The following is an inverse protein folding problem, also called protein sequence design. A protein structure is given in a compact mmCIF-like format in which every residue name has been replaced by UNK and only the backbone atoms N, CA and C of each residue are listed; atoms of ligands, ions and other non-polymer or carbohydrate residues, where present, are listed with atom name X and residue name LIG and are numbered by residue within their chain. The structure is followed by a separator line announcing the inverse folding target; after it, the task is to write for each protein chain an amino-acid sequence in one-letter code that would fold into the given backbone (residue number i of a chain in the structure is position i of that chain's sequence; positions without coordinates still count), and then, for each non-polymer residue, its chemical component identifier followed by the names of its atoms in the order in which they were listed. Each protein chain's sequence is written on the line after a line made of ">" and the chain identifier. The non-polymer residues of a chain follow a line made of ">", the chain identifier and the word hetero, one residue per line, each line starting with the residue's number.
data_IF_718904479353
#
_entry.id   IF_718904479353
#
_cell.length_a   1.000
_cell.length_b   1.000
_cell.length_c   1.000
_cell.angle_alpha   90.00
_cell.angle_beta   90.00
_cell.angle_gamma   90.00
#
_symmetry.space_group_name_H-M   'P 1'
#
loop_
_entity.id
_entity.type
_entity.pdbx_description
1 polymer ?
#
# COMPACT_ATOMS: atom_id res chain seq x y z
N UNK A 1 18.31 5.62 -5.53
CA UNK A 1 17.67 4.96 -4.76
C UNK A 1 16.47 3.88 -4.60
N UNK A 2 15.41 4.40 -4.92
CA UNK A 2 14.23 3.23 -5.36
C UNK A 2 14.44 2.69 -6.65
N UNK A 3 15.59 2.65 -7.63
CA UNK A 3 15.99 2.04 -8.52
C UNK A 3 16.31 0.40 -7.99
N UNK A 4 17.08 0.70 -7.11
CA UNK A 4 18.07 -0.45 -6.82
C UNK A 4 16.66 -1.43 -6.03
N UNK A 5 15.49 -1.57 -5.85
CA UNK A 5 14.61 -1.78 -5.46
C UNK A 5 13.73 -2.36 -6.49
N UNK A 6 13.48 -1.95 -7.74
CA UNK A 6 13.31 -2.15 -8.92
C UNK A 6 11.94 -1.03 -9.04
N UNK A 7 11.74 0.24 -8.09
CA UNK A 7 11.16 1.42 -8.37
C UNK A 7 12.28 2.22 -9.26
N UNK A 8 11.68 2.42 -10.10
CA UNK A 8 12.43 2.90 -11.33
C UNK A 8 11.66 4.59 -11.78
N UNK A 9 9.87 4.57 -11.36
CA UNK A 9 9.08 5.61 -11.97
C UNK A 9 8.64 6.05 -10.15
N UNK A 10 8.33 7.24 -9.56
CA UNK A 10 8.13 7.75 -8.27
C UNK A 10 7.49 8.70 -8.75
N UNK A 11 6.13 9.04 -8.37
CA UNK A 11 4.75 10.04 -8.80
C UNK A 11 5.52 11.54 -8.55
N UNK A 12 6.64 11.62 -7.76
CA UNK A 12 6.62 13.04 -7.54
C UNK A 12 7.72 13.88 -8.16
N UNK A 13 8.41 12.89 -9.36
CA UNK A 13 8.96 13.30 -10.90
C UNK A 13 8.00 13.53 -12.18
N UNK A 14 8.47 14.29 -12.32
CA UNK A 14 7.09 15.25 -13.49
C UNK A 14 7.57 14.13 -14.81
N UNK A 15 7.97 13.27 -15.04
CA UNK A 15 8.15 13.29 -16.77
C UNK A 15 8.07 11.67 -16.83
N UNK A 16 6.82 11.05 -15.90
CA UNK A 16 7.02 9.74 -15.60
C UNK A 16 5.70 9.25 -15.71
N UNK A 17 5.12 8.19 -16.82
CA UNK A 17 3.65 7.20 -15.95
C UNK A 17 4.67 6.61 -15.08
N UNK A 18 3.67 6.45 -14.09
CA UNK A 18 4.21 5.39 -12.87
C UNK A 18 3.61 3.93 -13.09
N UNK A 19 5.08 3.38 -12.64
CA UNK A 19 4.41 1.69 -12.81
C UNK A 19 3.73 1.28 -12.01
N UNK A 20 2.80 0.10 -12.66
CA UNK A 20 2.09 -0.44 -12.57
C UNK A 20 1.89 -1.32 -11.39
N UNK A 21 1.23 -1.53 -10.50
CA UNK A 21 1.32 -2.16 -9.35
C UNK A 21 2.26 -3.59 -9.62
N UNK A 22 1.69 -4.63 -10.60
CA UNK A 22 2.34 -5.53 -10.86
C UNK A 22 3.89 -5.89 -11.65
N UNK A 23 3.89 -4.46 -12.08
CA UNK A 23 5.34 -4.60 -12.50
C UNK A 23 6.50 -4.09 -11.20
N UNK A 24 5.41 -3.35 -10.23
CA UNK A 24 6.59 -3.16 -9.09
C UNK A 24 6.64 -4.58 -7.87
N UNK A 25 5.65 -5.11 -7.91
CA UNK A 25 5.33 -6.20 -7.34
C UNK A 25 6.03 -7.29 -8.00
N UNK A 26 6.31 -7.58 -9.46
CA UNK A 26 7.28 -8.24 -9.95
C UNK A 26 8.78 -8.06 -10.18
N UNK A 27 8.94 -6.91 -10.05
CA UNK A 27 10.50 -6.55 -9.33
C UNK A 27 11.05 -6.12 -8.06
N UNK A 28 10.28 -5.89 -7.15
CA UNK A 28 10.61 -5.72 -5.86
C UNK A 28 9.99 -6.82 -4.97
N UNK A 29 9.23 -7.77 -4.83
CA UNK A 29 8.71 -8.40 -4.22
C UNK A 29 7.81 -7.64 -3.01
N UNK A 30 7.45 -6.36 -2.69
CA UNK A 30 6.94 -5.86 -2.00
C UNK A 30 5.60 -5.83 -2.48
N UNK A 31 4.44 -6.49 -1.35
CA UNK A 31 3.63 -6.40 -1.16
C UNK A 31 2.82 -5.75 -0.43
N UNK A 32 2.31 -4.03 -0.46
CA UNK A 32 2.01 -3.59 0.73
C UNK A 32 0.49 -3.98 1.07
N UNK A 33 -0.28 -4.35 0.03
CA UNK A 33 -1.33 -4.95 0.21
C UNK A 33 -1.89 -6.31 1.19
N UNK A 34 -0.78 -7.58 1.29
CA UNK A 34 -0.83 -8.47 2.03
C UNK A 34 0.30 -8.94 2.29
N UNK A 35 0.78 -9.83 3.32
CA UNK A 35 1.31 -10.67 3.85
C UNK A 35 1.41 -12.05 3.71
N UNK A 36 2.84 -12.20 2.88
CA UNK A 36 2.63 -14.34 2.69
C UNK A 36 4.06 -14.58 3.99
N UNK A 37 3.17 -15.92 4.45
CA UNK A 37 4.09 -16.73 5.23
C UNK A 37 4.04 -18.10 4.99
N UNK A 38 4.52 -18.53 6.06
CA UNK A 38 4.55 -20.18 6.47
C UNK A 38 3.80 -20.52 7.03
N UNK A 39 2.73 -21.13 7.46
CA UNK A 39 1.69 -21.63 8.68
C UNK A 39 1.75 -23.81 8.10
N UNK A 40 1.44 -24.13 9.86
CA UNK A 40 1.32 -25.84 9.43
C UNK A 40 -0.14 -25.56 8.41
N UNK A 41 -0.27 -26.77 8.25
CA UNK A 41 -1.61 -27.46 7.26
C UNK A 41 -2.06 -28.30 8.35
N UNK A 42 -2.93 -28.18 9.07
CA UNK A 42 -3.63 -29.27 10.40
C UNK A 42 -4.04 -30.32 9.76
N UNK A 43 -4.55 -30.45 8.31
CA UNK A 43 -4.97 -31.71 7.50
C UNK A 43 -3.77 -32.74 7.13
N UNK A 44 -2.81 -31.94 6.94
CA UNK A 44 -1.82 -32.68 6.13
C UNK A 44 0.04 -32.80 6.29
N UNK A 45 -0.23 -32.55 8.02
CA UNK A 45 1.20 -32.63 8.79
C UNK A 45 2.40 -32.10 7.77
N UNK A 46 2.75 -31.00 6.95
CA UNK A 46 2.92 -30.21 6.56
C UNK A 46 2.98 -28.56 6.23
N UNK A 47 3.60 -27.84 5.95
CA UNK A 47 4.01 -26.87 5.51
C UNK A 47 2.83 -26.32 4.70
N UNK A 48 2.36 -25.02 4.75
CA UNK A 48 1.30 -24.43 3.08
C UNK A 48 2.20 -22.88 2.87
N UNK A 49 2.16 -22.27 2.28
CA UNK A 49 2.00 -21.00 2.24
C UNK A 49 0.33 -20.46 2.45
N UNK A 50 0.28 -19.18 3.28
CA UNK A 50 -0.99 -18.47 3.81
C UNK A 50 -0.49 -16.92 3.55
N UNK A 51 -2.03 -16.13 3.20
CA UNK A 51 -1.40 -14.71 3.21
C UNK A 51 -2.73 -14.00 3.61
N UNK A 52 -2.19 -13.27 4.23
CA UNK A 52 -2.88 -12.32 5.58
C UNK A 52 -2.65 -11.20 5.36
N UNK A 53 -3.59 -10.66 5.87
CA UNK A 53 -3.76 -8.67 6.05
C UNK A 53 -2.33 -8.06 6.64
N UNK A 54 -1.64 -7.21 5.78
CA UNK A 54 -0.71 -6.38 6.09
C UNK A 54 -1.10 -5.54 7.21
N UNK A 55 -0.63 -5.71 8.43
CA UNK A 55 -0.78 -4.38 9.08
C UNK A 55 -0.29 -3.44 9.25
N UNK A 56 -0.74 -2.39 8.74
CA UNK A 56 -0.04 -1.24 8.07
C UNK A 56 0.67 -0.07 9.32
N UNK A 57 1.88 -0.28 8.92
CA UNK A 57 3.03 -0.03 10.14
C UNK A 57 2.20 1.54 10.48
N UNK A 58 1.75 2.57 9.95
CA UNK A 58 2.15 3.57 10.27
C UNK A 58 0.28 4.15 10.55
N UNK A 59 -0.76 3.56 10.06
CA UNK A 59 -1.58 3.83 10.34
C UNK A 59 -2.56 4.37 11.58
N UNK A 60 -3.52 5.59 11.34
CA UNK A 60 -3.95 6.10 12.54
C UNK A 60 -5.21 5.15 12.96
N UNK A 61 -5.27 5.22 14.49
CA UNK A 61 -5.59 4.16 14.72
C UNK A 61 -7.21 4.38 14.53
N UNK A 62 -7.90 3.09 14.58
CA UNK A 62 -9.42 3.02 13.96
C UNK A 62 -10.52 4.09 14.58
N UNK A 63 -10.01 4.77 15.54
CA UNK A 63 -10.81 6.01 16.13
C UNK A 63 -10.50 7.26 15.23
N UNK A 64 -9.60 7.20 14.86
CA UNK A 64 -8.90 9.08 13.44
C UNK A 64 -9.49 8.38 12.38
N UNK A 65 -9.72 6.99 12.00
CA UNK A 65 -9.80 6.68 10.41
C UNK A 65 -11.66 7.56 10.28
N UNK A 66 -12.35 8.08 11.57
CA UNK A 66 -13.80 7.94 11.27
C UNK A 66 -13.74 9.52 11.07
N UNK A 67 -13.86 9.49 9.34
CA UNK A 67 -14.67 11.17 8.62
C UNK A 67 -14.69 12.41 9.48
N UNK A 68 -15.34 12.15 10.23
CA UNK A 68 -15.72 13.80 10.52
C UNK A 68 -14.27 14.68 11.48
N UNK A 69 -13.40 13.33 12.24
CA UNK A 69 -12.28 14.33 13.43
C UNK A 69 -11.08 14.15 12.41
N UNK A 70 -11.26 13.78 10.90
CA UNK A 70 -9.79 13.98 10.19
C UNK A 70 -9.47 15.25 10.37
N UNK A 71 -9.80 16.11 9.49
CA UNK A 71 -8.63 17.48 9.81
C UNK A 71 -8.39 18.32 11.06
N UNK A 72 -8.89 17.88 11.66
CA UNK A 72 -9.33 18.42 13.53
C UNK A 72 -7.89 17.60 14.50
N UNK A 73 -7.33 16.35 14.28
CA UNK A 73 -6.69 15.60 14.50
C UNK A 73 -5.32 16.05 14.62
N UNK A 74 -4.60 16.09 15.98
CA UNK A 74 -3.22 16.30 15.71
C UNK A 74 -2.39 15.06 15.27
N UNK A 75 -3.32 13.77 15.45
CA UNK A 75 -2.13 12.77 15.13
C UNK A 75 -2.51 12.53 13.19
N UNK A 76 -3.71 12.80 12.80
CA UNK A 76 -3.76 12.49 11.47
C UNK A 76 -2.63 14.11 11.06
N UNK A 77 -2.90 15.12 11.26
CA UNK A 77 -1.82 16.29 11.16
C UNK A 77 -0.69 15.79 11.20
N UNK A 78 -0.19 15.18 12.14
CA UNK A 78 1.51 14.44 12.44
C UNK A 78 1.68 13.78 11.52
N UNK A 79 0.78 12.89 10.98
CA UNK A 79 1.11 11.76 10.05
C UNK A 79 0.95 12.57 8.42
N UNK A 80 0.33 12.98 8.27
CA UNK A 80 0.26 14.25 6.74
C UNK A 80 1.23 14.98 6.81
N UNK A 81 2.16 15.69 7.89
CA UNK A 81 3.49 16.20 7.93
C UNK A 81 5.00 15.23 7.66
N UNK A 82 4.36 14.04 8.51
CA UNK A 82 5.82 12.83 8.09
C UNK A 82 5.33 12.73 6.10
N UNK A 83 4.01 12.02 6.00
CA UNK A 83 4.14 11.94 4.69
C UNK A 83 4.94 13.36 3.77
N UNK A 84 4.61 14.14 4.16
CA UNK A 84 5.10 15.23 3.14
C UNK A 84 6.87 15.54 3.57
N UNK A 85 6.88 15.01 4.82
CA UNK A 85 8.72 15.00 4.85
C UNK A 85 9.06 14.02 3.97
N UNK A 86 8.66 12.79 3.95
CA UNK A 86 9.50 12.11 3.44
C UNK A 86 9.21 11.69 1.69
N UNK A 87 8.14 12.86 1.39
CA UNK A 87 8.12 12.83 0.01
C UNK A 87 8.83 14.12 -0.96
N UNK A 88 9.76 14.73 0.27
CA UNK A 88 10.30 15.93 0.38
C UNK A 88 11.72 15.44 -0.11
N UNK A 89 11.84 14.06 0.85
CA UNK A 89 13.20 12.88 0.85
C UNK A 89 13.49 13.17 -0.40
N UNK A 90 12.79 12.74 -1.04
CA UNK A 90 12.55 12.51 -2.58
C UNK A 90 12.82 13.07 -3.76
N UNK A 91 12.28 14.80 -3.18
CA UNK A 91 12.41 15.44 -4.27
C UNK A 91 13.63 16.38 -4.61
N UNK A 92 14.65 15.90 -4.12
CA UNK A 92 16.28 16.55 -4.39
C UNK A 92 15.96 17.86 -3.96
N UNK A 93 16.73 18.43 -2.97
CA UNK A 93 16.73 19.34 -1.88
C UNK A 93 17.88 20.62 -3.65
N UNK A 94 17.41 21.19 -3.87
CA UNK A 94 17.97 22.49 -3.91
C UNK A 94 17.64 23.19 -2.56
N UNK A 95 18.80 23.01 -1.55
CA UNK A 95 18.72 23.57 -0.67
C UNK A 95 18.48 25.23 -0.63
N UNK A 96 17.38 25.71 -0.40
CA UNK A 96 18.03 27.19 0.25
C UNK A 96 17.49 26.66 1.60
N UNK A 97 18.31 26.86 2.54
CA UNK A 97 17.83 26.59 4.62
C UNK A 97 16.62 28.00 4.44
N UNK A 98 15.71 27.34 4.95
CA UNK A 98 14.32 28.47 5.80
C UNK A 98 15.63 29.43 6.03
N UNK A 99 16.40 30.19 6.57
CA UNK A 99 16.96 31.02 7.72
C UNK A 99 15.60 31.80 7.93
N UNK A 100 15.26 32.08 9.46
CA UNK A 100 14.56 32.84 9.96
C UNK A 100 15.04 33.87 9.81
N UNK A 101 14.53 34.87 9.36
CA UNK A 101 14.16 36.30 9.92
C UNK A 101 13.54 36.84 8.38
N UNK A 102 12.67 37.50 8.89
CA UNK A 102 12.33 39.41 8.39
C UNK A 102 11.87 39.96 7.08
N UNK A 103 11.04 40.22 6.47
CA UNK A 103 10.63 41.74 5.93
C UNK A 103 11.87 42.75 4.95
N UNK A 104 11.95 42.12 4.00
CA UNK A 104 11.59 43.03 2.93
C UNK A 104 11.72 43.53 1.32
N UNK A 105 10.86 44.20 0.70
CA UNK A 105 10.69 45.03 -0.53
C UNK A 105 11.61 44.17 -1.67
N UNK A 106 11.21 44.23 -2.81
CA UNK A 106 11.79 44.45 -4.31
C UNK A 106 12.27 43.72 -5.28
N UNK A 107 11.51 43.18 -6.29
CA UNK A 107 11.74 43.57 -7.74
C UNK A 107 12.95 42.53 -8.21
N UNK A 108 12.02 41.32 -9.32
CA UNK A 108 13.43 40.76 -10.24
C UNK A 108 12.28 39.60 -10.49
N UNK A 109 10.99 40.09 -11.22
CA UNK A 109 10.37 39.03 -11.62
C UNK A 109 11.51 37.88 -13.25
N UNK A 110 11.86 37.17 -12.88
CA UNK A 110 11.84 35.93 -13.94
C UNK A 110 10.46 35.23 -14.17
N UNK A 111 10.19 35.64 -15.06
CA UNK A 111 8.92 35.11 -15.45
C UNK A 111 8.54 33.45 -16.06
N UNK A 112 9.82 32.81 -15.95
CA UNK A 112 9.98 31.44 -16.27
C UNK A 112 9.68 30.31 -15.04
N UNK A 113 10.11 31.10 -14.23
CA UNK A 113 10.31 30.08 -12.78
C UNK A 113 9.02 29.75 -11.96
N UNK A 114 7.83 30.44 -11.62
CA UNK A 114 7.18 30.39 -11.39
C UNK A 114 6.07 29.72 -11.59
N UNK A 115 5.68 28.90 -12.83
CA UNK A 115 4.42 28.36 -13.41
C UNK A 115 5.07 27.04 -12.83
N UNK A 116 6.42 26.27 -13.20
CA UNK A 116 6.97 25.24 -12.89
C UNK A 116 6.99 24.78 -11.34
N UNK A 117 7.23 26.12 -10.26
CA UNK A 117 7.03 25.54 -9.02
C UNK A 117 5.75 25.55 -8.35
N UNK A 118 4.38 26.18 -9.02
CA UNK A 118 3.26 26.24 -8.54
C UNK A 118 2.87 24.63 -9.20
N UNK A 119 2.84 24.18 -10.50
CA UNK A 119 2.51 22.80 -10.88
C UNK A 119 3.15 21.52 -10.24
N UNK A 120 4.28 22.11 -9.53
CA UNK A 120 5.02 21.31 -8.83
C UNK A 120 4.78 21.07 -7.60
N UNK A 121 4.14 22.10 -6.93
CA UNK A 121 3.72 22.09 -5.58
C UNK A 121 1.54 21.74 -5.46
N UNK A 122 1.10 21.75 -6.34
CA UNK A 122 -0.32 21.35 -7.01
C UNK A 122 0.30 20.00 -7.31
N UNK A 123 1.32 19.41 -7.81
CA UNK A 123 1.22 17.81 -8.31
C UNK A 123 1.71 16.99 -6.41
N UNK A 124 2.19 18.15 -5.90
CA UNK A 124 2.74 17.07 -4.46
C UNK A 124 1.55 17.07 -4.03
N UNK A 125 0.45 17.89 -4.10
CA UNK A 125 -0.38 18.44 -2.60
C UNK A 125 -1.65 16.73 -3.28
N UNK A 126 -1.75 16.55 -4.73
CA UNK A 126 -2.12 15.29 -5.48
C UNK A 126 -1.64 14.22 -5.18
N UNK A 127 -0.77 14.11 -5.44
CA UNK A 127 -0.02 12.84 -4.92
C UNK A 127 0.31 12.46 -3.47
N UNK A 128 -0.06 13.27 -2.04
CA UNK A 128 0.17 13.37 -1.33
C UNK A 128 -1.43 13.25 -0.42
N UNK A 129 -2.47 13.66 -1.33
CA UNK A 129 -3.79 12.96 -0.98
C UNK A 129 -3.96 11.92 -1.62
N UNK A 130 -3.73 11.38 -2.72
CA UNK A 130 -3.57 9.98 -3.31
C UNK A 130 -2.90 8.99 -2.00
N UNK A 131 -1.96 9.08 -1.59
CA UNK A 131 -1.40 8.26 -0.87
C UNK A 131 -2.25 8.31 0.74
N UNK A 132 -2.47 9.49 1.41
CA UNK A 132 -3.49 9.59 2.27
C UNK A 132 -4.36 8.84 2.13
N UNK A 133 -5.62 9.05 0.54
CA UNK A 133 -6.84 8.33 0.28
C UNK A 133 -6.78 6.90 0.75
N UNK A 134 -5.64 6.02 -0.25
CA UNK A 134 -5.35 4.83 -0.18
C UNK A 134 -5.14 4.22 1.07
N UNK A 135 -3.68 5.02 2.06
CA UNK A 135 -3.84 4.50 3.07
C UNK A 135 -4.80 4.37 4.15
N UNK A 136 -5.44 5.05 4.05
CA UNK A 136 -7.26 4.93 4.79
C UNK A 136 -7.99 4.42 4.64
N UNK A 137 -8.38 4.42 2.98
CA UNK A 137 -8.78 3.24 2.94
C UNK A 137 -8.43 1.54 3.10
N UNK A 138 -7.14 1.84 2.75
CA UNK A 138 -6.86 0.15 3.38
C UNK A 138 -6.75 0.29 4.58
N UNK A 139 -6.44 1.31 6.17
CA UNK A 139 -6.23 1.06 7.40
C UNK A 139 -8.12 1.08 7.61
N UNK A 140 -8.83 1.34 6.96
CA UNK A 140 -10.52 1.10 6.85
C UNK A 140 -10.31 -0.43 7.28
N UNK A 141 -10.11 -1.11 5.77
CA UNK A 141 -10.59 -2.61 5.75
C UNK A 141 -9.89 -2.92 6.44
N UNK A 142 -8.56 -3.57 6.77
CA UNK A 142 -7.36 -4.00 8.18
C UNK A 142 -8.38 -4.22 9.11
N UNK A 143 -9.05 -3.29 9.49
CA UNK A 143 -9.98 -3.13 10.58
C UNK A 143 -11.29 -3.48 10.53
N UNK A 144 -11.94 -3.68 9.98
CA UNK A 144 -13.75 -4.08 9.51
C UNK A 144 -12.90 -5.57 9.35
N UNK A 145 -12.10 -6.26 8.52
CA UNK A 145 -10.84 -7.65 8.57
C UNK A 145 -11.37 -8.11 10.08
N UNK A 146 -10.50 -7.45 11.08
CA UNK A 146 -10.06 -7.48 12.06
C UNK A 146 -10.76 -7.36 13.42
N UNK A 147 -11.88 -6.42 13.48
CA UNK A 147 -12.94 -6.58 14.24
C UNK A 147 -13.83 -7.51 13.98
N UNK A 148 -14.36 -7.83 12.44
CA UNK A 148 -14.94 -9.37 12.18
C UNK A 148 -14.38 -10.49 12.90
N UNK A 149 -13.30 -10.84 12.88
CA UNK A 149 -12.01 -11.94 13.47
C UNK A 149 -12.29 -11.94 14.67
N UNK A 150 -12.40 -11.04 15.48
CA UNK A 150 -12.37 -10.87 17.16
C UNK A 150 -13.50 -10.99 17.27
N UNK A 151 -15.01 -10.66 16.98
CA UNK A 151 -16.23 -11.21 16.87
C UNK A 151 -16.23 -12.54 17.03
N UNK A 152 -16.16 -12.90 16.12
CA UNK A 152 -16.27 -14.43 15.41
C UNK A 152 -15.56 -15.03 16.84
N UNK A 153 -14.07 -14.53 17.15
CA UNK A 153 -13.36 -15.37 18.22
C UNK A 153 -14.06 -15.70 19.74
N UNK A 154 -14.86 -14.46 20.28
CA UNK A 154 -15.50 -13.97 21.09
C UNK A 154 -16.97 -15.03 21.32
N UNK A 155 -17.39 -15.36 20.19
CA UNK A 155 -18.42 -16.01 19.81
C UNK A 155 -18.29 -17.63 19.75
N UNK A 156 -17.32 -18.06 20.11
CA UNK A 156 -17.31 -19.29 20.11
C UNK A 156 -17.05 -20.04 18.50
N UNK A 157 -17.96 -19.18 17.57
CA UNK A 157 -18.05 -19.42 16.02
C UNK A 157 -17.05 -19.80 15.35
N UNK A 158 -15.85 -19.76 15.98
CA UNK A 158 -15.09 -20.82 15.16
C UNK A 158 -14.68 -21.86 14.11
N UNK A 159 -15.75 -21.76 13.68
CA UNK A 159 -16.26 -22.34 12.35
C UNK A 159 -15.18 -21.69 11.24
N UNK A 160 -13.89 -22.16 11.09
CA UNK A 160 -13.04 -22.21 9.77
C UNK A 160 -13.33 -21.18 8.81
N UNK A 161 -14.36 -20.10 8.43
CA UNK A 161 -15.35 -19.15 7.69
C UNK A 161 -14.23 -18.38 7.25
N UNK A 162 -13.27 -17.30 7.98
CA UNK A 162 -12.39 -16.79 7.69
C UNK A 162 -11.22 -17.31 7.04
N UNK A 163 -11.00 -18.47 6.64
CA UNK A 163 -9.80 -19.22 6.57
C UNK A 163 -10.17 -20.44 5.16
N UNK A 164 -9.56 -20.09 3.77
CA UNK A 164 -9.81 -20.96 2.96
C UNK A 164 -8.46 -21.34 2.42
N UNK A 165 -8.45 -22.49 2.00
CA UNK A 165 -7.61 -22.96 0.84
C UNK A 165 -8.21 -23.42 -0.18
N UNK A 166 -7.19 -22.85 -1.31
CA UNK A 166 -7.21 -23.10 -2.68
C UNK A 166 -5.98 -23.30 -3.31
N UNK A 167 -5.78 -24.01 -4.77
CA UNK A 167 -4.39 -23.91 -5.06
C UNK A 167 -4.54 -22.92 -5.66
N UNK A 168 -3.19 -22.43 -6.33
CA UNK A 168 -2.73 -20.72 -6.65
C UNK A 168 -3.72 -20.61 -7.91
N UNK A 169 -3.44 -21.57 -9.11
CA UNK A 169 -4.48 -21.59 -9.87
C UNK A 169 -6.15 -20.91 -10.31
N UNK A 170 -6.96 -21.59 -8.80
CA UNK A 170 -7.88 -21.46 -8.23
C UNK A 170 -8.01 -19.84 -7.83
N UNK A 171 -6.87 -19.50 -6.98
CA UNK A 171 -6.83 -18.12 -6.45
C UNK A 171 -7.00 -17.28 -7.01
N UNK A 172 -5.86 -17.27 -8.31
CA UNK A 172 -5.80 -16.14 -9.67
C UNK A 172 -7.17 -16.27 -10.29
N UNK A 173 -7.82 -17.38 -10.75
CA UNK A 173 -9.65 -17.01 -11.15
C UNK A 173 -10.09 -15.93 -10.13
N UNK A 174 -9.84 -16.48 -8.94
CA UNK A 174 -10.96 -15.68 -8.17
C UNK A 174 -10.69 -14.47 -8.22
N UNK A 175 -9.36 -13.93 -8.32
CA UNK A 175 -9.01 -12.68 -7.78
C UNK A 175 -8.32 -11.89 -8.94
N UNK A 176 -8.39 -13.13 -10.48
CA UNK A 176 -7.41 -12.15 -11.41
C UNK A 176 -6.69 -11.25 -11.34
N UNK A 177 -6.77 -10.19 -12.37
CA UNK A 177 -5.94 -8.85 -12.11
C UNK A 177 -6.30 -8.07 -10.74
N UNK A 178 -7.54 -8.22 -10.46
CA UNK A 178 -7.45 -6.85 -9.40
C UNK A 178 -6.54 -7.40 -8.29
N UNK A 179 -6.26 -8.82 -7.64
CA UNK A 179 -4.92 -9.09 -6.72
C UNK A 179 -3.64 -9.78 -7.30
N UNK A 180 -2.92 -9.73 -8.69
CA UNK A 180 -1.93 -10.39 -9.11
C UNK A 180 -1.53 -11.64 -7.66
N UNK A 181 -1.85 -12.50 -7.12
CA UNK A 181 -1.48 -13.63 -6.43
C UNK A 181 -0.06 -13.71 -6.89
N UNK A 182 -0.41 -14.51 -8.32
CA UNK A 182 0.76 -15.64 -8.71
C UNK A 182 1.97 -14.59 -9.33
N UNK A 183 1.85 -13.06 -9.95
CA UNK A 183 3.07 -12.79 -10.50
C UNK A 183 3.68 -13.10 -9.32
N UNK A 184 3.67 -11.97 -7.89
CA UNK A 184 4.42 -12.05 -6.51
C UNK A 184 4.86 -13.61 -6.32
N UNK A 185 3.82 -14.58 -6.07
CA UNK A 185 4.57 -15.91 -5.69
C UNK A 185 5.43 -16.26 -6.91
N UNK A 186 5.50 -16.37 -8.11
CA UNK A 186 6.72 -16.60 -8.81
C UNK A 186 8.32 -15.93 -9.00
N UNK A 187 8.19 -14.43 -8.29
CA UNK A 187 8.82 -13.70 -8.00
C UNK A 187 9.34 -14.02 -6.74
N UNK A 188 8.49 -14.49 -5.74
CA UNK A 188 9.15 -14.87 -4.45
C UNK A 188 9.98 -16.36 -4.64
N UNK A 189 9.36 -17.44 -5.19
CA UNK A 189 9.90 -18.47 -5.54
C UNK A 189 11.14 -18.63 -6.57
N UNK A 190 11.18 -17.85 -7.23
CA UNK A 190 12.45 -17.49 -7.93
C UNK A 190 13.72 -17.07 -7.35
N UNK A 191 13.25 -15.96 -6.54
CA UNK A 191 14.43 -15.54 -5.40
C UNK A 191 14.92 -16.19 -4.11
N UNK A 192 13.98 -17.20 -3.61
CA UNK A 192 14.08 -18.73 -2.99
C UNK A 192 14.96 -19.35 -3.51
N UNK A 193 15.16 -19.64 -5.24
CA UNK A 193 15.32 -20.56 -6.05
C UNK A 193 14.61 -21.98 -5.38
N UNK A 194 13.27 -21.85 -5.25
CA UNK A 194 12.14 -22.67 -5.34
C UNK A 194 11.93 -23.02 -6.73
N UNK A 195 11.14 -23.99 -6.99
CA UNK A 195 10.09 -24.04 -8.26
C UNK A 195 8.45 -23.61 -7.85
N UNK A 196 8.17 -23.05 -8.66
CA UNK A 196 6.68 -22.62 -8.60
C UNK A 196 5.87 -23.44 -9.45
N UNK A 197 4.96 -23.61 -8.26
CA UNK A 197 3.51 -24.78 -8.85
C UNK A 197 2.41 -24.15 -8.62
N UNK A 198 1.65 -23.83 -9.75
CA UNK A 198 0.49 -23.47 -9.69
C UNK A 198 -0.97 -24.40 -9.11
N UNK A 199 -0.25 -25.69 -9.09
CA UNK A 199 -1.24 -26.93 -8.50
C UNK A 199 -0.81 -26.57 -6.94
N UNK A 200 -0.17 -26.21 -6.35
CA UNK A 200 0.10 -25.61 -4.82
C UNK A 200 -0.88 -25.21 -3.83
N UNK A 201 -0.99 -25.39 -2.89
CA UNK A 201 -1.94 -24.95 -1.93
C UNK A 201 -1.61 -23.61 -1.08
N UNK A 202 -2.23 -22.54 -1.38
CA UNK A 202 -2.41 -21.50 -0.57
C UNK A 202 -3.94 -21.31 0.01
N UNK A 203 -3.14 -20.75 1.73
CA UNK A 203 -4.27 -20.49 2.36
C UNK A 203 -4.66 -18.96 2.63
N UNK A 204 -5.85 -18.38 2.40
CA UNK A 204 -5.95 -16.99 2.50
C UNK A 204 -6.68 -16.77 4.03
N UNK A 205 -6.36 -15.90 4.82
CA UNK A 205 -6.99 -15.37 6.31
C UNK A 205 -8.26 -14.52 5.34
N UNK A 206 -9.19 -13.93 5.77
CA UNK A 206 -10.03 -12.27 5.74
C UNK A 206 -10.25 -12.35 4.08
N UNK A 207 -10.85 -13.42 3.20
CA UNK A 207 -10.96 -13.08 1.70
C UNK A 207 -11.83 -12.02 1.57
N UNK A 208 -12.52 -11.70 2.33
CA UNK A 208 -13.11 -10.33 2.67
C UNK A 208 -12.77 -9.01 2.25
N UNK A 209 -11.63 -9.29 3.65
CA UNK A 209 -10.92 -7.80 2.87
C UNK A 209 -9.98 -7.89 1.39
N UNK A 210 -9.69 -9.04 1.17
CA UNK A 210 -8.95 -8.93 0.00
C UNK A 210 -9.83 -8.74 -1.20
N UNK A 211 -11.05 -9.57 -1.25
CA UNK A 211 -12.38 -8.74 -2.06
C UNK A 211 -12.72 -7.71 -2.47
N UNK A 212 -12.58 -6.77 -0.93
CA UNK A 212 -12.69 -5.41 -1.42
C UNK A 212 -11.55 -4.21 -1.75
N UNK A 213 -10.10 -4.77 -1.15
CA UNK A 213 -8.98 -4.41 -1.60
C UNK A 213 -9.24 -4.31 -3.04
N UNK A 214 -8.88 -5.81 -3.98
CA UNK A 214 -9.42 -5.85 -4.98
C UNK A 214 -10.42 -5.44 -5.71
N UNK A 215 -11.30 -4.98 -5.61
CA UNK A 215 -12.25 -4.22 -6.21
C UNK A 215 -12.10 -2.51 -5.81
N UNK A 216 -11.54 -2.14 -5.16
CA UNK A 216 -10.53 -0.74 -5.23
C UNK A 216 -9.53 -0.53 -5.75
N UNK A 217 -8.68 -1.57 -5.64
CA UNK A 217 -8.00 -1.30 -6.94
C UNK A 217 -8.01 -1.15 -8.21
N UNK A 218 -9.15 -2.14 -8.24
CA UNK A 218 -9.81 -1.98 -9.91
C UNK A 218 -9.90 -0.55 -10.45
N UNK A 219 -10.99 0.11 -8.98
CA UNK A 219 -11.72 1.47 -9.35
C UNK A 219 -10.12 2.64 -9.48
N UNK A 220 -9.32 2.11 -9.01
CA UNK A 220 -7.73 2.83 -9.51
C UNK A 220 -7.22 2.62 -10.64
N UNK A 221 -7.61 2.04 -11.61
CA UNK A 221 -6.79 1.77 -12.93
C UNK A 221 -8.04 1.59 -13.57
N UNK A 222 -7.89 3.31 -14.86
CA UNK A 222 -8.83 3.34 -15.50
C UNK A 222 -9.07 2.26 -16.79
#
# INVERSE_FOLDING_TARGET
>A
MLDSLGITTWPVYADHEGQRYEQILSKTGLRPLASVGVAPNEKKTAYMLTMNIIWPRFTLPPAVVKQKLKEQDDKYQKYKKFVASVLDLFRGKKKKPASSKRLSHEVGATEGAANSQSARDDRMKHVMDDILQVDMYLSQQCITGSITLFLFQLIGNISRQNFTIKKICEWQDHFGKQLPITEGLKNDFSRAGAIFNSDDFVGIHNIEYFNAVGAYMSSLTP
#
